data_IF_881197233646
#
_entry.id   IF_881197233646
#
_cell.length_a   1.000
_cell.length_b   1.000
_cell.length_c   1.000
_cell.angle_alpha   90.00
_cell.angle_beta   90.00
_cell.angle_gamma   90.00
#
_symmetry.space_group_name_H-M   'P 1'
#
loop_
_entity.id
_entity.type
_entity.pdbx_description
1 polymer ?
#
# COMPACT_ATOMS: atom_id res chain seq x y z
N UNK A 1 -1.79 -7.15 -24.63
CA UNK A 1 -1.59 -7.06 -23.62
C UNK A 1 -0.23 -5.73 -23.74
N UNK A 2 -0.67 -4.71 -23.14
CA UNK A 2 0.13 -3.55 -23.70
C UNK A 2 1.53 -3.54 -22.92
N UNK A 3 1.91 -4.25 -22.18
CA UNK A 3 3.13 -4.98 -22.04
C UNK A 3 4.11 -6.19 -22.07
N UNK A 4 3.42 -6.79 -22.90
CA UNK A 4 4.12 -7.66 -23.46
C UNK A 4 6.03 -7.57 -23.86
N UNK A 5 6.40 -8.24 -22.49
CA UNK A 5 7.99 -8.35 -22.95
C UNK A 5 8.66 -7.59 -21.17
N UNK A 6 7.76 -7.11 -20.48
CA UNK A 6 7.83 -6.27 -19.55
C UNK A 6 7.52 -7.17 -18.42
N UNK A 7 7.33 -8.71 -18.14
CA UNK A 7 6.76 -9.67 -17.43
C UNK A 7 7.41 -9.05 -16.04
N UNK A 8 8.80 -9.36 -16.26
CA UNK A 8 9.32 -8.82 -14.98
C UNK A 8 9.23 -7.54 -14.37
N UNK A 9 9.25 -6.33 -15.01
CA UNK A 9 8.97 -5.12 -14.38
C UNK A 9 7.62 -5.30 -13.75
N UNK A 10 6.60 -5.98 -14.34
CA UNK A 10 5.28 -6.01 -13.90
C UNK A 10 5.47 -6.67 -12.46
N UNK A 11 5.90 -7.94 -12.26
CA UNK A 11 5.93 -8.58 -11.12
C UNK A 11 6.88 -7.70 -10.20
N UNK A 12 7.96 -7.23 -10.68
CA UNK A 12 8.78 -6.36 -9.36
C UNK A 12 7.42 -5.03 -8.90
N UNK A 13 6.97 -4.75 -9.91
CA UNK A 13 5.77 -3.50 -9.09
C UNK A 13 4.55 -4.22 -8.09
N UNK A 14 4.20 -5.12 -8.80
CA UNK A 14 3.21 -6.39 -7.59
C UNK A 14 4.23 -6.49 -6.51
N UNK A 15 5.65 -6.91 -6.42
CA UNK A 15 6.10 -7.37 -5.45
C UNK A 15 6.43 -6.07 -4.35
N UNK A 16 6.33 -4.65 -5.16
CA UNK A 16 6.76 -3.42 -4.32
C UNK A 16 5.07 -3.47 -3.49
N UNK A 17 3.93 -3.41 -4.55
CA UNK A 17 3.04 -3.27 -4.06
C UNK A 17 2.52 -3.98 -2.68
N UNK A 18 2.73 -5.64 -2.70
CA UNK A 18 2.44 -6.37 -1.60
C UNK A 18 3.25 -6.25 -0.60
N UNK A 19 4.49 -5.62 -0.42
CA UNK A 19 5.43 -5.48 0.61
C UNK A 19 4.68 -4.06 1.54
N UNK A 20 4.59 -3.49 0.44
CA UNK A 20 3.69 -2.26 1.06
C UNK A 20 2.39 -2.36 1.30
N UNK A 21 1.55 -3.54 0.86
CA UNK A 21 0.47 -3.85 1.81
C UNK A 21 0.54 -4.30 2.99
N UNK A 22 1.65 -5.25 3.67
CA UNK A 22 2.30 -5.86 4.66
C UNK A 22 2.78 -5.07 5.54
N UNK A 23 3.58 -3.74 5.11
CA UNK A 23 3.80 -3.27 6.29
C UNK A 23 2.76 -1.86 6.46
N UNK A 24 1.19 -1.83 5.73
CA UNK A 24 0.66 -0.97 6.12
C UNK A 24 -0.26 -1.88 7.23
N UNK A 25 -0.42 -3.44 7.26
CA UNK A 25 -0.82 -3.78 8.30
C UNK A 25 -0.49 -4.51 9.32
N UNK A 26 1.05 -3.84 9.08
CA UNK A 26 2.17 -4.06 10.63
C UNK A 26 1.46 -2.52 11.19
N UNK A 27 1.66 -1.41 10.26
CA UNK A 27 1.56 -0.19 10.78
C UNK A 27 0.11 0.34 12.00
N UNK A 28 -1.16 -0.68 11.35
CA UNK A 28 -2.46 -0.36 11.49
C UNK A 28 -2.61 -1.15 12.47
N UNK A 29 -1.81 -2.26 12.90
CA UNK A 29 -1.57 -3.53 14.17
C UNK A 29 -0.82 -2.61 14.99
N UNK A 30 0.25 -1.70 15.20
CA UNK A 30 0.58 -0.96 15.74
C UNK A 30 -0.10 0.03 16.42
N UNK A 31 -0.85 0.66 15.78
CA UNK A 31 -2.14 2.03 15.27
C UNK A 31 -2.80 1.82 16.74
N UNK A 32 -3.68 0.56 16.40
CA UNK A 32 -4.23 0.08 17.49
C UNK A 32 -4.06 -0.47 18.62
N UNK A 33 -3.09 -0.58 18.55
CA UNK A 33 -2.20 -1.41 19.96
C UNK A 33 -1.84 0.12 20.76
N UNK A 34 -1.76 1.07 20.54
CA UNK A 34 -0.81 1.94 21.12
C UNK A 34 -2.28 3.40 20.84
N UNK A 35 -2.44 3.82 22.12
CA UNK A 35 -3.45 5.16 22.31
C UNK A 35 -2.90 6.78 22.38
N UNK A 36 -3.74 7.67 21.79
CA UNK A 36 -3.09 8.72 22.05
C UNK A 36 -3.23 9.65 23.72
N UNK A 37 -3.99 9.05 24.39
CA UNK A 37 -4.72 9.46 25.76
C UNK A 37 -3.44 8.34 26.82
N UNK A 38 -2.80 7.54 26.32
CA UNK A 38 -1.88 6.52 27.46
C UNK A 38 -1.00 7.37 28.08
N UNK A 39 -1.38 6.72 29.77
CA UNK A 39 -0.51 7.48 30.61
C UNK A 39 1.11 7.59 30.10
N UNK A 40 1.35 6.45 29.16
CA UNK A 40 2.95 5.87 28.97
C UNK A 40 3.63 7.35 27.88
N UNK A 41 4.31 7.80 28.31
CA UNK A 41 4.59 8.58 27.66
C UNK A 41 4.81 7.90 26.31
N UNK A 42 6.40 7.05 26.25
CA UNK A 42 6.26 6.34 25.38
C UNK A 42 5.48 5.87 24.35
N UNK A 43 4.12 5.86 24.78
CA UNK A 43 3.02 4.87 23.67
C UNK A 43 2.85 5.98 23.09
N UNK A 44 2.24 7.27 23.94
CA UNK A 44 1.74 8.15 22.98
C UNK A 44 2.63 8.92 21.70
N UNK A 45 4.00 9.13 22.04
CA UNK A 45 4.95 9.72 20.74
C UNK A 45 4.99 8.45 20.14
N UNK A 46 5.03 6.96 20.29
CA UNK A 46 4.81 5.93 19.43
C UNK A 46 3.64 6.06 18.68
N UNK A 47 2.16 6.57 19.39
CA UNK A 47 1.27 6.50 18.43
C UNK A 47 1.05 7.83 17.41
N UNK A 48 1.44 8.56 18.20
CA UNK A 48 1.77 9.96 17.39
C UNK A 48 2.42 10.07 16.15
N UNK A 49 3.57 9.19 16.25
CA UNK A 49 4.58 9.07 15.06
C UNK A 49 4.05 8.26 14.03
N UNK A 50 3.45 6.91 14.55
CA UNK A 50 2.58 6.04 13.51
C UNK A 50 1.54 6.54 13.27
N UNK A 51 1.01 7.43 13.50
CA UNK A 51 0.00 7.89 13.02
C UNK A 51 0.25 8.79 11.51
N UNK A 52 1.39 9.52 11.83
CA UNK A 52 2.14 10.44 10.66
C UNK A 52 2.49 9.81 9.57
N UNK A 53 3.62 8.59 10.10
CA UNK A 53 4.03 7.77 9.40
C UNK A 53 3.08 7.01 8.09
N UNK A 54 1.60 6.40 9.00
CA UNK A 54 0.49 6.41 7.92
C UNK A 54 0.40 7.31 6.90
N UNK A 55 0.16 8.30 7.39
CA UNK A 55 -0.46 9.31 6.53
C UNK A 55 0.59 9.61 5.39
N UNK A 56 1.33 9.88 5.77
CA UNK A 56 2.73 9.81 4.13
C UNK A 56 2.96 8.40 3.89
N UNK A 57 2.56 7.45 3.95
CA UNK A 57 2.95 5.92 3.79
C UNK A 57 1.39 5.91 2.73
N UNK A 58 0.50 5.90 3.18
CA UNK A 58 -0.85 6.01 2.58
C UNK A 58 -0.85 6.84 0.66
N UNK A 59 0.14 8.22 0.96
CA UNK A 59 0.29 8.66 -0.33
C UNK A 59 1.34 7.81 -1.36
N UNK A 60 2.09 7.45 -0.82
CA UNK A 60 3.33 6.62 -1.40
C UNK A 60 2.57 5.02 -2.12
N UNK A 61 1.42 4.33 -1.05
CA UNK A 61 0.77 3.53 -1.26
C UNK A 61 -0.39 3.34 -1.88
N UNK A 62 -0.78 5.11 -2.44
CA UNK A 62 -1.99 5.14 -3.63
C UNK A 62 -0.90 4.87 -4.51
N UNK A 63 0.22 5.61 -4.86
CA UNK A 63 0.65 5.60 -6.54
C UNK A 63 1.12 4.62 -6.69
N UNK A 64 1.88 3.67 -5.90
CA UNK A 64 2.31 2.08 -6.17
C UNK A 64 1.01 1.40 -6.48
N UNK A 65 0.08 1.56 -5.88
CA UNK A 65 -1.24 0.50 -6.54
C UNK A 65 -1.81 1.38 -7.86
N UNK A 66 -1.72 2.49 -8.16
CA UNK A 66 -2.35 3.23 -9.43
C UNK A 66 -1.07 2.78 -10.22
N UNK A 67 0.06 2.44 -10.21
CA UNK A 67 0.86 1.89 -11.40
C UNK A 67 1.40 0.32 -10.98
N UNK A 68 0.73 -0.28 -10.21
CA UNK A 68 0.05 -1.95 -10.47
C UNK A 68 -1.08 -2.31 -11.09
N UNK A 69 -2.02 -1.42 -10.96
CA UNK A 69 -2.99 -1.12 -11.49
C UNK A 69 -2.80 -0.96 -13.28
N UNK A 70 -2.02 -0.13 -13.71
CA UNK A 70 -2.00 0.10 -14.62
C UNK A 70 -1.14 -1.01 -15.50
N UNK A 71 -0.28 -2.20 -15.17
CA UNK A 71 -0.26 -4.01 -15.50
C UNK A 71 -1.03 -4.21 -15.64
N UNK A 72 -2.40 -4.05 -14.35
CA UNK A 72 -3.38 -5.08 -14.59
C UNK A 72 -4.57 -4.78 -15.70
N UNK A 73 -4.66 -3.51 -15.87
CA UNK A 73 -5.86 -2.63 -16.75
C UNK A 73 -5.66 -3.36 -18.26
N UNK A 74 -5.27 -4.07 -18.83
CA UNK A 74 -4.86 -3.66 -20.47
C UNK A 74 -5.37 -5.25 -21.22
N UNK A 75 -6.17 -6.27 -20.42
CA UNK A 75 -6.54 -7.60 -20.99
C UNK A 75 -8.35 -7.59 -20.77
N UNK A 76 -9.05 -7.46 -20.15
CA UNK A 76 -10.40 -7.25 -20.10
C UNK A 76 -11.16 -6.40 -20.64
N UNK A 77 -11.26 -5.26 -20.76
CA UNK A 77 -12.21 -4.34 -21.16
C UNK A 77 -12.45 -4.49 -22.57
N UNK A 78 -12.50 -5.86 -23.26
CA UNK A 78 -13.47 -5.57 -24.80
C UNK A 78 -13.91 -7.16 -25.16
N UNK A 79 -14.06 -7.76 -23.95
CA UNK A 79 -15.38 -9.06 -24.20
C UNK A 79 -16.39 -8.82 -22.99
N UNK A 80 -17.71 -7.73 -22.90
CA UNK A 80 -18.59 -7.60 -23.03
C UNK A 80 -19.21 -6.38 -23.66
N UNK A 81 -19.54 -7.00 -25.35
CA UNK A 81 -20.05 -6.40 -25.95
C UNK A 81 -20.26 -7.45 -26.89
N UNK A 82 -20.80 -8.82 -26.61
CA UNK A 82 -21.32 -9.59 -27.68
C UNK A 82 -22.67 -10.64 -26.70
#
# INVERSE_FOLDING_TARGET
MNYAGHEKLRAEVAEIANSMCDLRATLNGMEHRYRFDSDVLAERLTRQTLFRINALFMAAYNEILELDACFKDRGEKYVRNL
#
